data_IF_125462136608
#
_entry.id   IF_125462136608
#
_cell.length_a   1.000
_cell.length_b   1.000
_cell.length_c   1.000
_cell.angle_alpha   90.00
_cell.angle_beta   90.00
_cell.angle_gamma   90.00
#
_symmetry.space_group_name_H-M   'P 1'
#
loop_
_entity.id
_entity.type
_entity.pdbx_description
1 polymer ?
#
# COMPACT_ATOMS: atom_id res chain seq x y z
N UNK A 1 8.59 -11.41 -6.41
CA UNK A 1 8.48 -10.57 -4.85
C UNK A 1 7.37 -9.67 -4.83
N UNK A 2 6.79 -9.40 -3.65
CA UNK A 2 5.49 -8.09 -3.99
C UNK A 2 6.08 -7.02 -3.00
N UNK A 3 5.76 -5.89 -2.80
CA UNK A 3 5.83 -4.76 -1.61
C UNK A 3 4.35 -5.03 -1.49
N UNK A 4 4.08 -4.72 0.01
CA UNK A 4 2.68 -4.01 0.31
C UNK A 4 2.42 -3.26 1.40
N UNK A 5 2.38 -1.87 0.88
CA UNK A 5 2.59 -0.53 1.88
C UNK A 5 1.52 -0.49 2.48
N UNK A 6 1.18 -0.32 4.00
CA UNK A 6 0.02 -0.04 4.21
C UNK A 6 0.65 2.05 4.21
N UNK A 7 -0.20 2.39 3.49
CA UNK A 7 -0.15 3.99 2.85
C UNK A 7 -1.00 4.53 3.75
N UNK A 8 -2.19 4.43 4.68
CA UNK A 8 -2.55 5.24 5.54
C UNK A 8 -1.61 5.89 6.33
N UNK A 9 -1.59 7.54 5.95
CA UNK A 9 -1.26 8.43 6.83
C UNK A 9 0.60 8.13 6.92
N UNK A 10 1.13 7.11 6.22
CA UNK A 10 2.46 7.01 5.84
C UNK A 10 3.30 8.41 5.38
N UNK A 11 3.96 8.73 5.50
CA UNK A 11 4.72 10.02 5.31
C UNK A 11 6.09 9.42 4.12
N UNK A 12 6.07 8.38 4.23
CA UNK A 12 7.22 7.94 3.31
C UNK A 12 7.14 6.74 1.98
N UNK A 13 5.78 6.98 1.66
CA UNK A 13 5.45 5.97 0.39
C UNK A 13 6.35 6.51 -0.49
N UNK A 14 6.35 7.76 -0.95
CA UNK A 14 7.62 8.03 -2.17
C UNK A 14 9.17 7.27 -1.74
N UNK A 15 9.55 7.12 -1.24
CA UNK A 15 10.76 6.26 -0.70
C UNK A 15 10.47 4.60 -0.88
N UNK A 16 9.26 4.43 -0.72
CA UNK A 16 9.29 2.73 -1.20
C UNK A 16 9.13 2.90 -2.80
N UNK A 17 8.03 3.76 -3.38
CA UNK A 17 8.35 3.47 -4.78
C UNK A 17 9.46 4.40 -5.69
N UNK A 18 10.38 4.96 -4.78
CA UNK A 18 11.44 5.31 -5.73
C UNK A 18 12.40 3.83 -5.58
N UNK A 19 12.07 3.05 -4.77
CA UNK A 19 13.40 2.26 -4.75
C UNK A 19 12.83 0.91 -5.61
N UNK A 20 11.56 0.83 -5.24
CA UNK A 20 10.81 -0.85 -5.67
C UNK A 20 11.15 -0.87 -7.01
N UNK A 21 10.73 0.97 -8.05
CA UNK A 21 10.89 1.06 -9.28
C UNK A 21 12.22 0.56 -9.74
N UNK A 22 13.52 1.18 -9.29
CA UNK A 22 15.05 0.72 -9.50
C UNK A 22 15.12 -0.26 -9.57
N UNK A 23 14.40 -1.22 -8.74
CA UNK A 23 14.78 -2.52 -8.61
C UNK A 23 13.33 -3.63 -9.43
N UNK A 24 12.31 -2.94 -10.18
CA UNK A 24 11.20 -3.35 -10.75
C UNK A 24 10.75 -4.37 -9.92
N UNK A 25 10.44 -4.33 -8.43
CA UNK A 25 9.51 -5.36 -7.45
C UNK A 25 8.10 -4.05 -7.58
N UNK A 26 7.24 -4.54 -8.19
CA UNK A 26 5.79 -4.42 -8.22
C UNK A 26 5.53 -4.19 -6.46
N UNK A 27 4.74 -3.16 -6.34
CA UNK A 27 4.15 -2.42 -5.05
C UNK A 27 3.02 -2.13 -5.21
N UNK A 28 1.97 -2.79 -3.93
CA UNK A 28 0.31 -2.37 -3.72
C UNK A 28 0.79 -1.26 -2.40
N UNK A 29 -0.04 -0.07 -2.70
CA UNK A 29 -0.34 0.92 -1.77
C UNK A 29 -1.80 0.45 -0.80
N UNK A 30 -2.08 0.30 0.42
CA UNK A 30 -3.38 0.18 1.04
C UNK A 30 -3.42 1.55 1.82
N UNK A 31 -4.66 2.56 1.64
CA UNK A 31 -5.56 3.51 2.13
C UNK A 31 -6.54 2.93 2.60
N UNK A 32 -7.08 3.93 3.31
CA UNK A 32 -8.69 3.81 4.05
C UNK A 32 -9.39 5.24 3.00
N UNK A 33 -10.73 5.76 3.01
CA UNK A 33 -11.10 6.85 2.33
C UNK A 33 -11.20 7.94 3.09
N UNK A 34 -10.20 8.00 4.11
CA UNK A 34 -9.65 9.44 4.88
C UNK A 34 -8.53 9.66 4.08
N UNK A 35 -7.62 9.21 3.25
CA UNK A 35 -6.41 9.39 2.80
C UNK A 35 -6.44 8.87 1.53
N UNK A 36 -6.93 10.21 0.52
CA UNK A 36 -6.79 9.05 -0.91
C UNK A 36 -4.97 9.85 -1.66
N UNK A 37 -5.35 8.48 -1.94
CA UNK A 37 -3.89 7.87 -2.58
C UNK A 37 -3.79 7.78 -4.09
N UNK A 38 -2.83 8.59 -4.51
CA UNK A 38 -2.42 8.37 -5.73
C UNK A 38 -1.08 7.79 -6.27
N UNK A 39 -0.82 6.62 -7.30
CA UNK A 39 0.56 6.57 -7.80
C UNK A 39 0.61 6.24 -9.15
N UNK A 40 1.36 6.31 -9.92
CA UNK A 40 2.10 6.37 -11.25
C UNK A 40 2.55 4.97 -11.28
N UNK A 41 2.97 4.36 -10.25
CA UNK A 41 3.73 3.06 -10.49
C UNK A 41 2.83 1.85 -9.69
N UNK A 42 2.50 2.94 -8.37
CA UNK A 42 1.68 1.37 -7.26
C UNK A 42 0.53 1.20 -8.05
N UNK A 43 -0.11 0.06 -7.65
CA UNK A 43 -1.64 -0.36 -7.54
C UNK A 43 -1.77 0.35 -6.17
N UNK A 44 -3.23 0.69 -6.14
CA UNK A 44 -3.56 1.30 -5.10
C UNK A 44 -5.05 0.51 -4.57
N UNK A 45 -4.94 0.14 -3.71
CA UNK A 45 -6.35 0.01 -2.67
C UNK A 45 -6.69 0.09 -2.01
N UNK A 46 -8.41 0.83 -2.17
CA UNK A 46 -9.12 1.97 -0.89
C UNK A 46 -9.89 0.84 -0.12
N UNK A 47 -9.92 0.89 0.98
CA UNK A 47 -10.33 0.15 2.05
C UNK A 47 -11.71 1.36 2.44
N UNK A 48 -13.13 0.94 3.21
CA UNK A 48 -13.46 1.64 3.92
C UNK A 48 -12.95 2.16 5.48
N UNK A 49 -13.24 3.24 5.49
CA UNK A 49 -12.44 3.80 6.96
C UNK A 49 -12.86 3.18 8.31
N UNK A 50 -12.41 2.82 9.16
CA UNK A 50 -12.20 2.16 10.40
C UNK A 50 -11.29 1.94 11.12
N UNK A 51 -11.52 1.59 12.25
CA UNK A 51 -10.52 1.06 13.33
C UNK A 51 -9.67 -0.42 12.72
N UNK A 52 -8.26 -0.55 12.36
CA UNK A 52 -7.50 -0.99 12.15
C UNK A 52 -7.63 -1.74 10.32
N UNK A 53 -8.93 -1.34 9.55
CA UNK A 53 -9.18 -1.57 8.35
C UNK A 53 -8.24 -1.68 7.11
N UNK A 54 -6.88 -0.89 7.04
CA UNK A 54 -6.08 -1.22 5.99
C UNK A 54 -5.41 -2.46 6.74
N UNK A 55 -4.97 -2.84 7.98
CA UNK A 55 -4.15 -4.01 8.57
C UNK A 55 -4.98 -5.00 8.16
N UNK A 56 -6.48 -5.04 8.67
CA UNK A 56 -7.38 -6.64 8.03
C UNK A 56 -7.10 -6.35 6.75
N UNK A 57 -7.25 -5.57 5.93
CA UNK A 57 -6.90 -5.86 4.41
C UNK A 57 -6.22 -6.55 4.21
N UNK A 58 -4.46 -5.95 4.46
CA UNK A 58 -3.14 -6.41 4.56
C UNK A 58 -2.83 -7.69 4.83
N UNK A 59 -3.50 -8.22 5.92
CA UNK A 59 -3.38 -9.25 6.53
C UNK A 59 -4.13 -10.56 5.59
N UNK A 60 -5.57 -9.78 5.04
CA UNK A 60 -6.22 -10.90 4.29
C UNK A 60 -5.38 -10.70 2.86
N UNK A 61 -4.81 -10.20 2.37
CA UNK A 61 -3.92 -10.57 0.57
C UNK A 61 -2.50 -10.78 1.14
N UNK A 62 -2.08 -10.60 1.84
CA UNK A 62 -0.45 -11.08 2.73
C UNK A 62 -0.99 -12.73 2.72
N UNK A 63 -0.61 -13.78 1.91
CA UNK A 63 -0.54 -14.86 1.90
C UNK A 63 0.75 -15.67 2.03
N UNK A 64 0.97 -15.99 3.72
CA UNK A 64 2.41 -16.88 3.79
C UNK A 64 2.37 -17.90 2.76
N UNK A 65 3.35 -17.92 1.72
CA UNK A 65 2.91 -18.86 0.79
C UNK A 65 4.47 -19.96 1.35
#
# INVERSE_FOLDING_TARGET
MQIFVDADACPVVDIVEDIAEKHNIPVTLLGDTNHVLYSDYSEVIVVGSGADAVDYKLISICTVI
#
